data_IF_273213637659
#
_entry.id   IF_273213637659
#
_cell.length_a   1.000
_cell.length_b   1.000
_cell.length_c   1.000
_cell.angle_alpha   90.00
_cell.angle_beta   90.00
_cell.angle_gamma   90.00
#
_symmetry.space_group_name_H-M   'P 1'
#
loop_
_entity.id
_entity.type
_entity.pdbx_description
1 polymer ?
#
# COMPACT_ATOMS: atom_id res chain seq x y z
N UNK A 1 9.49 -7.17 8.67
CA UNK A 1 9.20 -6.13 8.07
C UNK A 1 11.09 -5.47 7.10
N UNK A 2 11.04 -5.24 5.96
CA UNK A 2 11.43 -4.65 5.37
C UNK A 2 11.06 -3.19 4.67
N UNK A 3 9.92 -2.96 4.65
CA UNK A 3 9.29 -1.74 3.95
C UNK A 3 9.37 -0.55 5.01
N UNK A 4 9.50 -0.57 6.47
CA UNK A 4 9.51 0.22 7.39
C UNK A 4 10.48 1.59 7.07
N UNK A 5 10.30 2.52 7.21
CA UNK A 5 11.13 3.88 7.29
C UNK A 5 12.22 4.17 8.12
N UNK A 6 12.45 3.42 9.03
CA UNK A 6 13.25 3.08 10.27
C UNK A 6 14.28 2.34 9.81
N UNK A 7 13.67 1.21 8.73
CA UNK A 7 15.27 0.86 8.24
C UNK A 7 15.82 1.37 6.82
N UNK A 8 15.32 2.88 6.55
CA UNK A 8 15.85 3.08 5.46
C UNK A 8 15.32 3.42 3.94
N UNK A 9 13.35 2.76 4.16
CA UNK A 9 12.79 2.63 3.22
C UNK A 9 12.28 4.12 2.81
N UNK A 10 11.30 4.24 1.53
CA UNK A 10 11.16 5.28 0.99
C UNK A 10 9.85 5.34 0.67
N UNK A 11 8.19 5.82 1.25
CA UNK A 11 7.01 5.30 0.35
C UNK A 11 6.88 6.81 -0.37
N UNK A 12 6.44 6.95 -1.94
CA UNK A 12 6.02 7.67 -2.56
C UNK A 12 4.56 7.29 -3.12
N UNK A 13 3.88 8.28 -3.36
CA UNK A 13 2.27 7.96 -3.44
C UNK A 13 2.43 8.74 -5.29
N UNK A 14 0.66 8.46 -6.19
CA UNK A 14 0.35 9.43 -7.03
C UNK A 14 -0.29 10.52 -6.49
N UNK A 15 -0.60 10.69 -5.32
CA UNK A 15 -1.26 11.63 -4.32
C UNK A 15 -1.83 11.80 -3.27
N UNK A 16 -1.80 12.92 -2.71
CA UNK A 16 -2.61 12.65 -0.54
C UNK A 16 -3.67 13.64 -0.82
N UNK A 17 -4.44 13.17 0.12
CA UNK A 17 -5.48 14.44 0.36
C UNK A 17 -4.96 15.79 0.67
N UNK A 18 -5.71 16.56 0.32
CA UNK A 18 -5.01 18.20 0.35
C UNK A 18 -4.78 18.35 1.54
N UNK A 19 -5.68 18.30 2.69
CA UNK A 19 -5.46 18.41 4.38
C UNK A 19 -4.68 17.51 5.17
N UNK A 20 -4.15 15.92 4.76
CA UNK A 20 -3.45 15.29 5.31
C UNK A 20 -1.98 15.22 4.15
N UNK A 21 -1.65 16.03 3.63
CA UNK A 21 -0.28 16.57 2.90
C UNK A 21 0.82 15.63 4.28
N UNK A 22 1.57 14.65 3.39
CA UNK A 22 2.73 14.03 3.73
C UNK A 22 2.26 12.73 4.36
N UNK A 23 1.13 12.13 4.44
CA UNK A 23 0.28 10.96 4.53
C UNK A 23 0.83 10.07 3.87
N UNK A 24 1.54 9.99 2.84
CA UNK A 24 2.36 8.95 1.79
C UNK A 24 3.03 8.37 3.15
N UNK A 25 3.70 8.66 4.00
CA UNK A 25 5.29 8.22 4.94
C UNK A 25 4.21 7.37 5.79
N UNK A 26 3.01 7.45 6.46
CA UNK A 26 2.41 6.64 7.65
C UNK A 26 2.12 5.05 6.54
N UNK A 27 2.09 4.66 5.24
CA UNK A 27 2.14 3.48 4.80
C UNK A 27 3.41 2.71 5.38
N UNK A 28 4.20 3.34 5.62
CA UNK A 28 5.76 3.02 6.17
C UNK A 28 6.10 2.72 7.70
N UNK A 29 5.54 3.15 8.60
CA UNK A 29 5.91 4.32 9.42
C UNK A 29 5.62 3.35 10.43
N UNK A 30 5.22 1.88 10.61
CA UNK A 30 5.47 0.75 11.65
C UNK A 30 3.96 0.77 12.91
N UNK A 31 3.18 2.28 12.31
CA UNK A 31 2.03 2.37 13.02
C UNK A 31 0.55 1.36 12.26
N UNK A 32 0.09 0.61 12.65
CA UNK A 32 -1.21 -0.19 12.00
C UNK A 32 -2.59 0.48 12.79
N UNK A 33 -3.28 1.36 12.03
CA UNK A 33 -3.97 2.15 12.43
C UNK A 33 -5.42 1.16 12.63
N UNK A 34 -6.14 1.76 13.61
CA UNK A 34 -7.54 1.06 13.98
C UNK A 34 -8.83 1.53 13.43
N UNK A 35 -9.77 0.73 13.39
CA UNK A 35 -10.89 1.55 12.23
C UNK A 35 -11.73 2.77 13.23
N UNK A 36 -11.47 2.87 14.27
CA UNK A 36 -11.86 3.97 15.53
C UNK A 36 -10.66 4.90 15.37
N UNK A 37 -9.97 5.02 14.56
CA UNK A 37 -8.73 5.86 15.08
C UNK A 37 -7.30 5.50 13.73
N UNK A 38 -7.94 6.06 12.62
CA UNK A 38 -7.17 6.11 11.45
C UNK A 38 -6.71 6.97 10.46
N UNK A 39 -7.26 8.40 11.45
CA UNK A 39 -7.21 9.59 10.69
C UNK A 39 -5.08 9.86 11.24
N UNK A 40 -4.66 10.47 9.83
CA UNK A 40 -3.26 10.37 10.69
C UNK A 40 -2.48 9.38 10.79
N UNK A 41 -3.19 8.57 10.32
CA UNK A 41 -2.70 6.74 10.57
C UNK A 41 -2.41 5.77 9.42
N UNK A 42 -2.50 6.97 7.75
CA UNK A 42 -2.88 6.33 7.12
C UNK A 42 -2.41 7.17 5.82
N UNK A 43 -1.94 6.41 4.94
CA UNK A 43 -1.70 7.00 3.27
C UNK A 43 -3.30 6.87 2.98
N UNK A 44 -4.22 8.33 2.60
CA UNK A 44 -4.54 8.67 2.02
C UNK A 44 -4.74 9.58 0.32
N UNK A 45 -5.19 9.09 -0.62
CA UNK A 45 -4.88 9.61 -1.94
C UNK A 45 -5.98 10.92 -2.14
N UNK A 46 -5.43 11.47 -3.13
CA UNK A 46 -6.74 12.62 -3.71
C UNK A 46 -7.86 12.13 -3.50
N UNK A 47 -9.06 12.71 -3.79
CA UNK A 47 -9.93 12.37 -4.16
C UNK A 47 -10.36 12.23 -5.58
N UNK A 48 -9.67 12.00 -6.62
CA UNK A 48 -9.90 11.89 -7.86
C UNK A 48 -10.11 10.51 -8.49
N UNK A 49 -10.83 10.28 -9.87
CA UNK A 49 -11.37 8.76 -9.88
C UNK A 49 -9.84 8.09 -10.07
N UNK A 50 -10.23 6.60 -9.44
CA UNK A 50 -9.45 5.58 -9.72
C UNK A 50 -8.66 5.21 -10.89
N UNK A 51 -7.26 4.81 -11.17
CA UNK A 51 -6.71 4.31 -10.39
C UNK A 51 -5.63 5.31 -9.17
N UNK A 52 -5.25 4.99 -8.06
CA UNK A 52 -4.00 5.16 -7.51
C UNK A 52 -3.64 4.55 -6.83
N UNK A 53 -1.70 4.62 -6.70
CA UNK A 53 -1.15 3.84 -6.47
C UNK A 53 0.11 5.06 -5.12
N UNK A 54 0.78 3.47 -4.25
CA UNK A 54 1.46 3.38 -3.33
C UNK A 54 2.65 2.72 -3.54
N UNK A 55 3.93 3.07 -3.31
CA UNK A 55 5.30 2.87 -3.81
C UNK A 55 6.40 2.86 -2.88
N UNK A 56 6.69 1.87 -2.09
CA UNK A 56 7.66 1.61 -1.15
C UNK A 56 8.89 1.24 -1.93
N UNK A 57 9.84 2.07 -1.65
CA UNK A 57 11.36 2.01 -2.17
C UNK A 57 12.66 1.18 -1.19
N UNK A 58 12.93 0.02 -1.17
CA UNK A 58 13.79 -0.34 -0.33
C UNK A 58 15.00 0.29 -0.54
N UNK A 59 16.34 0.19 0.73
CA UNK A 59 17.70 1.04 0.63
C UNK A 59 18.43 0.27 -0.49
N UNK A 60 18.30 -0.98 -0.41
CA UNK A 60 18.61 -1.74 -1.65
C UNK A 60 17.81 -3.07 -2.48
N UNK A 61 18.23 -3.73 -3.15
CA UNK A 61 17.24 -5.04 -3.49
C UNK A 61 17.88 -5.73 -2.45
N UNK A 62 16.33 -6.65 -2.50
CA UNK A 62 16.11 -7.55 -1.15
C UNK A 62 15.30 -8.69 -1.62
N UNK A 63 15.38 -10.42 -1.35
CA UNK A 63 14.14 -11.27 -1.68
C UNK A 63 13.15 -10.93 -0.79
N UNK A 64 11.58 -10.84 -1.50
CA UNK A 64 10.73 -10.79 -0.48
C UNK A 64 9.55 -11.56 -0.45
N UNK A 65 9.24 -12.53 0.35
CA UNK A 65 8.31 -13.56 0.49
C UNK A 65 6.66 -13.49 0.76
N UNK A 66 6.44 -12.75 1.33
CA UNK A 66 5.60 -12.46 1.86
C UNK A 66 5.20 -11.10 1.50
N UNK A 67 4.06 -9.96 1.15
CA UNK A 67 3.17 -8.66 1.55
C UNK A 67 2.05 -8.91 2.26
N UNK A 68 2.12 -7.80 3.63
CA UNK A 68 0.81 -7.75 3.99
C UNK A 68 0.79 -6.41 3.96
N UNK A 69 -1.00 -6.15 3.76
CA UNK A 69 -1.73 -4.62 3.23
C UNK A 69 -2.46 -4.41 4.31
N UNK A 70 -1.66 -3.42 5.18
CA UNK A 70 -3.20 -3.47 6.10
C UNK A 70 -3.94 -2.23 5.51
N UNK A 71 -5.32 -2.52 5.84
CA UNK A 71 -6.29 -1.53 5.23
C UNK A 71 -6.43 -0.98 6.93
N UNK A 72 -6.51 0.79 6.15
CA UNK A 72 -7.15 1.82 7.54
C UNK A 72 -8.49 1.89 8.11
N UNK A 73 -9.49 2.07 6.94
CA UNK A 73 -11.04 2.23 6.95
C UNK A 73 -11.58 1.04 6.47
N UNK A 74 -12.40 -0.02 7.56
CA UNK A 74 -12.95 -1.02 7.21
C UNK A 74 -14.18 -0.65 5.96
N UNK A 75 -14.78 0.43 6.16
CA UNK A 75 -15.77 1.25 5.19
C UNK A 75 -15.06 1.28 3.55
N UNK A 76 -13.84 1.51 3.35
CA UNK A 76 -12.69 2.72 2.53
C UNK A 76 -12.07 1.26 1.91
N UNK A 77 -12.04 0.59 2.28
CA UNK A 77 -10.72 -0.85 2.19
C UNK A 77 -11.02 -1.27 0.84
N UNK A 78 -9.37 -1.05 0.09
CA UNK A 78 -9.36 -1.58 -1.14
C UNK A 78 -9.74 -2.90 -1.87
N UNK A 79 -10.72 -3.14 -2.78
CA UNK A 79 -11.41 -4.09 -2.84
C UNK A 79 -10.62 -4.61 -4.73
N UNK A 80 -10.31 -4.00 -5.24
CA UNK A 80 -9.40 -4.41 -6.43
C UNK A 80 -8.49 -3.46 -6.56
N UNK A 81 -7.38 -4.44 -6.63
CA UNK A 81 -5.85 -4.06 -6.34
C UNK A 81 -4.60 -4.97 -6.80
N UNK A 82 -3.47 -4.50 -7.34
CA UNK A 82 -2.57 -5.27 -8.27
C UNK A 82 -1.10 -4.99 -6.92
N UNK A 83 -0.44 -5.52 -6.92
CA UNK A 83 0.74 -5.44 -6.62
C UNK A 83 2.09 -5.57 -7.43
N UNK A 84 2.57 -4.79 -7.48
CA UNK A 84 3.96 -5.09 -8.71
C UNK A 84 5.37 -4.61 -8.03
N UNK A 85 6.17 -5.08 -8.46
CA UNK A 85 7.47 -5.35 -8.26
C UNK A 85 8.55 -4.67 -9.46
N UNK A 86 9.69 -3.90 -8.97
CA UNK A 86 10.52 -3.53 -9.99
C UNK A 86 11.94 -3.54 -9.06
N UNK A 87 12.78 -3.48 -10.00
CA UNK A 87 14.42 -3.56 -9.85
C UNK A 87 14.93 -1.99 -9.72
N UNK A 88 14.29 -1.16 -10.84
CA UNK A 88 14.73 0.11 -11.32
C UNK A 88 13.87 1.18 -11.34
N UNK A 89 12.49 0.93 -10.94
CA UNK A 89 11.41 1.55 -11.04
C UNK A 89 11.03 2.16 -11.72
N UNK A 90 11.24 1.06 -13.15
CA UNK A 90 10.60 1.76 -14.37
C UNK A 90 10.12 0.80 -14.44
N UNK A 91 10.84 -0.80 -15.06
CA UNK A 91 10.40 -1.68 -15.39
C UNK A 91 9.52 -2.40 -14.14
N UNK A 92 8.27 -3.08 -14.37
CA UNK A 92 7.26 -3.54 -13.52
C UNK A 92 7.03 -5.06 -13.91
N UNK A 93 6.98 -5.89 -12.71
CA UNK A 93 6.34 -7.17 -13.07
C UNK A 93 5.34 -7.06 -11.86
N UNK A 94 4.05 -7.64 -12.33
CA UNK A 94 2.56 -8.09 -11.43
C UNK A 94 3.26 -9.41 -10.80
N UNK A 95 3.02 -9.25 -9.20
CA UNK A 95 3.12 -10.41 -8.55
C UNK A 95 2.09 -11.12 -7.78
N UNK A 96 1.02 -9.74 -7.87
CA UNK A 96 -0.37 -10.37 -7.55
C UNK A 96 -1.46 -9.65 -8.05
N UNK A 97 -2.67 -10.19 -8.11
CA UNK A 97 -3.88 -9.69 -8.22
C UNK A 97 -5.14 -9.65 -7.98
N UNK A 98 -5.80 -8.84 -7.36
CA UNK A 98 -7.07 -9.29 -6.43
C UNK A 98 -8.30 -8.29 -6.82
N UNK A 99 -9.46 -8.76 -6.74
CA UNK A 99 -10.56 -8.40 -7.26
C UNK A 99 -11.82 -8.73 -6.52
N UNK A 100 -12.91 -7.96 -6.29
CA UNK A 100 -13.87 -8.35 -5.43
C UNK A 100 -13.34 -8.89 -3.98
N UNK A 101 -11.94 -8.27 -3.66
CA UNK A 101 -11.84 -8.69 -1.77
C UNK A 101 -12.85 -8.53 -0.71
N UNK A 102 -13.19 -8.69 0.03
CA UNK A 102 -14.23 -8.42 1.20
C UNK A 102 -13.34 -8.45 2.73
N UNK A 103 -12.54 -8.64 2.90
CA UNK A 103 -11.88 -8.76 4.11
C UNK A 103 -11.25 -7.08 4.65
N UNK A 104 -12.09 -6.74 5.02
CA UNK A 104 -11.46 -4.80 5.19
C UNK A 104 -10.73 -4.83 6.35
N UNK A 105 -9.96 -5.53 6.56
CA UNK A 105 -8.70 -5.33 7.43
C UNK A 105 -7.49 -5.43 7.33
N UNK A 106 -7.16 -6.28 6.30
CA UNK A 106 -5.66 -6.45 5.80
C UNK A 106 -5.79 -7.58 4.55
N UNK A 107 -4.85 -7.48 3.66
CA UNK A 107 -4.72 -8.09 2.83
C UNK A 107 -3.46 -8.77 2.83
N UNK A 108 -3.02 -10.48 2.40
CA UNK A 108 -1.65 -11.14 2.63
C UNK A 108 -1.94 -11.83 1.67
N UNK A 109 -0.22 -11.92 0.86
CA UNK A 109 0.01 -12.90 -0.20
C UNK A 109 1.24 -13.66 0.49
N UNK A 110 1.35 -15.11 0.03
CA UNK A 110 2.89 -15.60 -0.23
C UNK A 110 3.47 -15.53 -1.58
N UNK A 111 3.97 -15.17 -1.81
CA UNK A 111 5.02 -14.64 -3.13
C UNK A 111 6.37 -16.39 -3.56
N UNK A 112 6.27 -16.53 -4.85
CA UNK A 112 7.70 -16.93 -4.53
C UNK A 112 8.62 -16.28 -4.51
N UNK A 113 9.83 -16.75 -4.27
CA UNK A 113 11.18 -15.59 -3.70
C UNK A 113 11.47 -14.57 -4.86
N UNK A 114 10.87 -13.14 -4.02
CA UNK A 114 10.76 -12.38 -5.28
C UNK A 114 11.42 -10.95 -5.29
N UNK A 115 13.15 -11.66 -5.94
CA UNK A 115 13.75 -9.81 -5.62
C UNK A 115 13.24 -8.69 -6.22
N UNK A 116 13.37 -7.57 -5.36
CA UNK A 116 12.54 -6.46 -5.49
C UNK A 116 13.64 -4.83 -4.89
N UNK A 117 13.42 -4.17 -5.37
CA UNK A 117 14.08 -2.86 -4.54
C UNK A 117 12.19 -2.08 -4.78
N UNK A 118 11.51 -2.48 -5.60
CA UNK A 118 11.00 -1.25 -5.63
C UNK A 118 9.02 -2.06 -5.33
N UNK A 119 8.72 -2.01 -4.25
CA UNK A 119 6.91 -2.67 -4.85
C UNK A 119 6.25 -1.28 -4.75
N UNK A 120 5.12 -1.60 -5.95
CA UNK A 120 3.93 -0.71 -5.75
C UNK A 120 2.55 -1.43 -5.76
N UNK A 121 1.47 -0.52 -5.26
CA UNK A 121 0.05 -1.32 -4.89
C UNK A 121 -0.55 -0.48 -5.67
N UNK A 122 -1.14 -0.83 -6.34
CA UNK A 122 -2.16 0.34 -7.16
C UNK A 122 -3.66 -0.55 -7.47
N UNK A 123 -3.94 0.41 -6.45
CA UNK A 123 -5.54 0.10 -6.42
C UNK A 123 -6.81 0.55 -6.91
N UNK A 124 -7.18 -0.01 -7.60
CA UNK A 124 -8.47 0.34 -8.95
C UNK A 124 -9.79 0.62 -8.14
N UNK A 125 -10.30 0.03 -7.24
CA UNK A 125 -11.50 -0.09 -6.31
C UNK A 125 -11.27 0.51 -5.08
N UNK A 126 -11.82 0.58 -4.57
CA UNK A 126 -12.26 1.20 -2.85
C UNK A 126 -13.74 0.99 -2.93
N UNK A 127 -14.34 0.24 -1.17
CA UNK A 127 -15.41 -0.20 -0.85
C UNK A 127 -16.53 1.10 -0.65
N UNK A 128 -15.47 2.10 -0.21
CA UNK A 128 -16.07 3.44 0.26
C UNK A 128 -17.63 4.32 -0.09
N UNK A 129 -18.24 3.96 -0.14
CA UNK A 129 -19.36 4.59 -0.49
C UNK A 129 -19.57 6.35 -0.75
N UNK A 130 -19.10 6.48 0.54
CA UNK A 130 -19.06 8.01 0.96
C UNK A 130 -17.38 8.60 -0.09
N UNK A 131 -17.28 8.00 -0.07
CA UNK A 131 -15.54 8.60 -0.90
C UNK A 131 -15.29 7.56 -1.99
N UNK A 132 -15.90 7.22 -3.23
CA UNK A 132 -15.88 6.12 -3.50
C UNK A 132 -14.44 6.43 -4.59
N UNK A 133 -13.67 7.74 -4.62
CA UNK A 133 -12.78 7.67 -5.73
C UNK A 133 -11.45 7.75 -4.48
N UNK A 134 -11.31 7.20 -3.60
CA UNK A 134 -10.48 7.44 -2.77
C UNK A 134 -9.67 6.16 -1.99
N UNK A 135 -8.55 5.74 -2.06
CA UNK A 135 -7.36 4.97 -1.62
C UNK A 135 -6.88 5.23 -0.10
N UNK A 136 -7.23 4.36 0.90
CA UNK A 136 -6.40 4.15 1.77
C UNK A 136 -5.83 3.18 2.28
N UNK A 137 -4.55 3.29 2.74
CA UNK A 137 -3.67 1.92 3.17
C UNK A 137 -3.24 2.28 4.68
N UNK A 138 -2.90 1.62 6.02
CA UNK A 138 -2.86 2.13 6.73
C UNK A 138 -1.30 1.80 7.18
N UNK A 139 -0.48 0.36 6.23
CA UNK A 139 0.35 0.05 6.16
C UNK A 139 0.77 -1.15 5.55
N UNK A 140 2.34 -1.13 4.73
CA UNK A 140 2.61 -1.88 4.10
C UNK A 140 3.37 -2.71 4.49
N UNK A 141 3.51 -4.08 4.66
CA UNK A 141 4.81 -4.70 4.82
C UNK A 141 5.60 -5.46 3.70
N UNK A 142 6.83 -5.61 3.78
CA UNK A 142 7.44 -6.10 2.86
C UNK A 142 8.30 -7.46 3.82
N UNK A 143 7.89 -8.40 4.01
CA UNK A 143 8.57 -10.00 4.38
C UNK A 143 9.74 -10.76 4.02
N UNK A 144 10.79 -11.26 4.63
CA UNK A 144 11.47 -11.53 3.55
C UNK A 144 11.20 -13.47 4.13
N UNK A 145 12.01 -14.40 3.17
CA UNK A 145 11.76 -15.36 3.54
C UNK A 145 12.14 -16.14 4.53
#
# INVERSE_FOLDING_TARGET
>A
DLALASKGAKATSDSELEWERGCTARAIDGVIASPQDFEGKRWHSALTPHPHWICVELPAPAEVSRVIVHFADPAGHPVDFDGEASLDGQNWAMIFQERGYTNPRRFEADLPRTTLRFFRLTIRRSASRQWPDAAQVSEIELLPP
#
